data_IF_783428806391
#
_entry.id   IF_783428806391
#
_cell.length_a   1.000
_cell.length_b   1.000
_cell.length_c   1.000
_cell.angle_alpha   90.00
_cell.angle_beta   90.00
_cell.angle_gamma   90.00
#
_symmetry.space_group_name_H-M   'P 1'
#
loop_
_entity.id
_entity.type
_entity.pdbx_description
1 polymer ?
#
# COMPACT_ATOMS: atom_id res chain seq x y z
N UNK A 1 -24.88 33.51 21.29
CA UNK A 1 -25.39 32.36 20.01
C UNK A 1 -23.96 32.06 20.14
N UNK A 2 -22.98 31.39 20.64
CA UNK A 2 -22.36 30.58 20.31
C UNK A 2 -22.03 29.63 19.10
N UNK A 3 -21.60 29.58 18.43
CA UNK A 3 -21.03 28.75 17.10
C UNK A 3 -19.87 27.81 17.76
N UNK A 4 -20.41 26.58 18.14
CA UNK A 4 -19.70 25.21 18.63
C UNK A 4 -19.10 25.08 17.49
N UNK A 5 -18.36 25.55 17.15
CA UNK A 5 -17.06 24.15 16.15
C UNK A 5 -16.70 23.45 16.69
N UNK A 6 -17.40 22.12 16.21
CA UNK A 6 -17.25 20.82 15.86
C UNK A 6 -15.99 20.58 16.05
N UNK A 7 -14.74 20.77 16.43
CA UNK A 7 -13.64 20.41 15.86
C UNK A 7 -13.59 18.78 15.91
N UNK A 8 -13.61 18.27 14.46
CA UNK A 8 -13.25 16.78 14.54
C UNK A 8 -12.10 16.55 15.30
N UNK A 9 -12.32 15.45 15.96
CA UNK A 9 -11.00 14.90 16.61
C UNK A 9 -9.78 14.82 16.19
N UNK A 10 -8.62 15.21 15.89
CA UNK A 10 -7.64 15.39 15.41
C UNK A 10 -7.21 14.22 15.60
N UNK A 11 -7.23 13.10 14.96
CA UNK A 11 -6.66 11.65 14.74
C UNK A 11 -4.65 11.56 14.89
N UNK A 12 -4.62 11.16 16.18
CA UNK A 12 -3.22 11.39 16.79
C UNK A 12 -2.31 10.73 15.59
N UNK A 13 -2.27 9.57 15.25
CA UNK A 13 -1.48 9.03 14.23
C UNK A 13 -1.81 8.37 13.21
N UNK A 14 -3.19 8.36 12.59
CA UNK A 14 -4.01 7.96 11.39
C UNK A 14 -4.20 9.72 10.68
N UNK A 15 -3.43 9.72 9.75
CA UNK A 15 -3.86 11.12 8.71
C UNK A 15 -4.85 11.10 7.77
N UNK A 16 -4.74 11.93 6.76
CA UNK A 16 -5.70 11.71 5.46
C UNK A 16 -4.89 10.72 4.56
N UNK A 17 -3.39 10.68 4.91
CA UNK A 17 -2.83 9.43 4.01
C UNK A 17 -2.08 8.30 5.07
N UNK A 18 -3.28 7.84 6.64
CA UNK A 18 -2.48 6.86 7.08
C UNK A 18 -1.64 7.46 8.50
N UNK A 19 -1.09 6.18 9.05
CA UNK A 19 -0.07 6.98 9.87
C UNK A 19 1.10 6.60 8.94
N UNK A 20 1.72 7.54 9.69
CA UNK A 20 3.18 8.09 8.55
C UNK A 20 3.93 8.54 9.53
N UNK A 21 5.39 8.04 9.46
CA UNK A 21 6.57 8.64 10.14
C UNK A 21 7.88 7.98 9.50
N UNK A 22 8.77 8.73 9.97
CA UNK A 22 10.20 7.87 10.05
C UNK A 22 10.65 6.85 10.81
N UNK A 23 10.83 5.31 9.98
CA UNK A 23 10.96 4.02 10.26
C UNK A 23 11.32 3.71 11.82
N UNK A 24 11.11 3.08 12.71
CA UNK A 24 11.76 2.74 13.90
C UNK A 24 11.63 4.33 14.53
N UNK A 25 11.51 5.72 14.37
CA UNK A 25 11.48 6.45 15.35
C UNK A 25 9.96 6.92 15.45
N UNK A 26 9.22 7.45 14.62
CA UNK A 26 7.74 7.86 14.72
C UNK A 26 7.03 6.34 14.55
N UNK A 27 7.25 5.78 13.82
CA UNK A 27 6.45 4.42 12.80
C UNK A 27 6.91 3.39 13.31
N UNK A 28 6.98 2.66 14.49
CA UNK A 28 7.54 1.44 14.96
C UNK A 28 6.69 0.15 13.94
N UNK A 29 8.02 -0.79 14.21
CA UNK A 29 7.15 -2.43 14.37
C UNK A 29 6.31 -2.80 14.94
N UNK A 30 6.68 -2.46 16.56
CA UNK A 30 5.31 -2.74 17.74
C UNK A 30 4.15 -1.95 16.88
N UNK A 31 4.16 -0.64 16.38
CA UNK A 31 2.69 -0.06 16.11
C UNK A 31 2.00 -1.12 14.87
N UNK A 32 2.74 -1.40 14.27
CA UNK A 32 2.43 -2.62 13.00
C UNK A 32 1.89 -3.49 13.35
N UNK A 33 2.42 -4.12 14.83
CA UNK A 33 1.78 -5.47 14.90
C UNK A 33 0.83 -5.23 15.36
N UNK A 34 0.43 -4.48 16.76
CA UNK A 34 -0.66 -3.71 17.48
C UNK A 34 -1.95 -3.23 15.97
N UNK A 35 -1.70 -2.85 15.20
CA UNK A 35 -2.31 -2.50 14.04
C UNK A 35 -2.74 -4.10 13.37
N UNK A 36 -2.04 -4.67 13.40
CA UNK A 36 -2.52 -5.78 12.71
C UNK A 36 -2.92 -6.89 13.77
N UNK A 37 -2.73 -6.77 14.66
CA UNK A 37 -3.87 -7.17 16.19
C UNK A 37 -4.99 -6.50 15.72
N UNK A 38 -5.26 -5.62 15.95
CA UNK A 38 -6.66 -4.79 16.02
C UNK A 38 -7.71 -5.56 14.64
N UNK A 39 -6.65 -5.38 13.47
CA UNK A 39 -7.43 -5.59 12.58
C UNK A 39 -7.92 -6.98 11.81
N UNK A 40 -6.95 -7.88 12.43
CA UNK A 40 -7.29 -9.47 12.57
C UNK A 40 -8.29 -9.50 13.79
N UNK A 41 -8.15 -9.14 14.94
CA UNK A 41 -9.91 -9.23 15.69
C UNK A 41 -10.68 -8.48 15.26
N UNK A 42 -11.17 -7.59 14.68
CA UNK A 42 -11.96 -6.51 14.35
C UNK A 42 -12.67 -7.70 13.28
N UNK A 43 -12.08 -7.75 12.30
CA UNK A 43 -12.43 -8.44 11.33
C UNK A 43 -12.66 -10.55 11.40
N UNK A 44 -11.94 -11.01 12.44
CA UNK A 44 -12.02 -12.30 12.85
C UNK A 44 -13.70 -12.70 13.56
N UNK A 45 -14.34 -11.47 13.95
CA UNK A 45 -15.38 -11.59 15.23
C UNK A 45 -16.64 -12.32 14.58
N UNK A 46 -17.04 -12.18 13.70
CA UNK A 46 -18.22 -12.64 12.52
C UNK A 46 -17.57 -13.91 12.02
N UNK A 47 -16.32 -13.79 11.03
CA UNK A 47 -16.58 -15.14 10.26
C UNK A 47 -14.81 -15.11 10.17
N UNK A 48 -13.29 -15.94 9.68
CA UNK A 48 -12.14 -15.88 9.45
C UNK A 48 -12.23 -14.33 8.58
N UNK A 49 -11.10 -13.44 9.34
CA UNK A 49 -11.38 -12.55 8.67
C UNK A 49 -9.95 -12.76 7.14
N UNK A 50 -10.48 -11.60 6.04
CA UNK A 50 -9.18 -11.91 5.03
C UNK A 50 -8.76 -10.53 4.51
N UNK A 51 -7.71 -10.58 5.11
CA UNK A 51 -7.00 -9.43 4.75
C UNK A 51 -5.82 -9.25 3.60
N UNK A 52 -5.74 -8.42 2.92
CA UNK A 52 -5.00 -8.45 1.74
C UNK A 52 -3.48 -7.11 2.37
N UNK A 53 -2.47 -7.21 1.99
CA UNK A 53 -1.74 -6.46 1.97
C UNK A 53 -0.26 -6.47 0.95
N UNK A 54 -0.20 -4.67 0.60
CA UNK A 54 0.71 -4.51 -0.55
C UNK A 54 2.25 -3.53 0.07
N UNK A 55 2.90 -3.64 -0.59
CA UNK A 55 3.67 -2.70 -0.10
C UNK A 55 4.89 -2.08 -1.12
N UNK A 56 5.43 -1.12 -0.89
CA UNK A 56 6.49 -0.19 -1.89
C UNK A 56 7.96 -0.66 -1.69
N UNK A 57 8.63 -0.34 -2.37
CA UNK A 57 10.24 -0.77 -2.42
C UNK A 57 11.17 -0.78 -0.83
N UNK A 58 10.67 -0.28 0.04
CA UNK A 58 11.40 0.36 1.05
C UNK A 58 11.81 -0.47 1.81
N UNK A 59 13.07 -0.71 2.29
CA UNK A 59 13.36 -1.30 3.45
C UNK A 59 12.84 -2.05 4.35
N UNK A 60 12.30 -0.81 4.88
CA UNK A 60 10.70 -0.60 6.40
C UNK A 60 9.68 -1.43 5.88
N UNK A 61 9.32 -1.42 4.61
CA UNK A 61 7.96 -2.09 4.26
C UNK A 61 8.05 -3.74 4.56
N UNK A 62 9.54 -4.29 4.28
CA UNK A 62 9.41 -5.58 4.74
C UNK A 62 9.11 -5.92 6.01
N UNK A 63 9.84 -4.94 7.06
CA UNK A 63 9.36 -5.46 8.60
C UNK A 63 8.29 -4.89 8.67
N UNK A 64 7.62 -3.44 8.38
CA UNK A 64 6.04 -3.62 8.93
C UNK A 64 5.06 -4.48 7.88
N UNK A 65 4.99 -4.56 7.29
CA UNK A 65 4.39 -6.40 6.29
C UNK A 65 4.29 -7.11 7.30
N UNK A 66 5.90 -7.83 7.71
CA UNK A 66 6.11 -8.77 9.16
C UNK A 66 5.27 -8.66 9.94
N UNK A 67 5.53 -7.70 10.65
CA UNK A 67 4.63 -7.18 11.80
C UNK A 67 3.69 -7.19 11.68
N UNK A 68 2.83 -6.48 10.77
CA UNK A 68 1.39 -6.88 10.60
C UNK A 68 0.90 -8.28 9.58
N UNK A 69 1.25 -8.96 8.98
CA UNK A 69 1.21 -10.24 9.19
C UNK A 69 1.19 -11.31 10.25
N UNK A 70 2.16 -10.80 11.19
CA UNK A 70 1.88 -11.41 12.85
C UNK A 70 0.99 -11.35 13.50
N UNK A 71 0.37 -9.80 13.38
CA UNK A 71 -0.58 -9.51 14.35
C UNK A 71 -1.74 -9.90 14.12
N UNK A 72 -2.17 -9.38 12.63
CA UNK A 72 -3.31 -10.17 11.55
C UNK A 72 -3.62 -11.99 12.08
N UNK A 73 -2.33 -12.56 12.12
CA UNK A 73 -2.37 -14.06 12.21
C UNK A 73 -2.73 -14.46 13.53
N UNK A 74 -2.09 -14.19 14.59
CA UNK A 74 -2.33 -14.14 16.00
C UNK A 74 -3.87 -13.92 16.78
N UNK A 75 -4.59 -12.98 15.35
CA UNK A 75 -5.42 -12.81 16.08
C UNK A 75 -7.13 -13.41 15.56
N UNK A 76 -6.28 -14.31 14.54
CA UNK A 76 -7.77 -15.20 14.16
C UNK A 76 -7.99 -15.02 12.28
N UNK A 77 -7.18 -14.13 12.17
CA UNK A 77 -7.91 -13.37 10.37
C UNK A 77 -6.69 -13.93 10.02
N UNK A 78 -7.23 -14.11 8.25
CA UNK A 78 -5.74 -14.35 7.52
C UNK A 78 -5.37 -13.68 6.68
N UNK A 79 -3.95 -13.23 6.07
CA UNK A 79 -3.10 -12.10 5.43
C UNK A 79 -2.89 -12.70 4.10
N UNK A 80 -2.54 -12.00 3.27
CA UNK A 80 -2.71 -12.43 1.79
C UNK A 80 -1.63 -11.50 1.58
N UNK A 81 -0.67 -11.41 0.81
CA UNK A 81 0.44 -10.81 0.38
C UNK A 81 0.39 -10.68 -1.08
N UNK A 82 0.15 -9.49 -1.46
CA UNK A 82 0.76 -9.29 -2.84
C UNK A 82 2.13 -8.52 -3.22
N UNK A 83 3.31 -8.26 -2.15
CA UNK A 83 4.37 -8.10 -2.06
C UNK A 83 4.18 -6.19 -2.81
N UNK A 84 5.15 -6.43 -3.40
CA UNK A 84 5.41 -4.99 -4.15
C UNK A 84 4.57 -4.65 -5.06
N UNK A 85 3.29 -3.26 -4.65
CA UNK A 85 2.56 -3.44 -5.54
C UNK A 85 2.24 -1.83 -5.39
N UNK A 86 1.30 -1.13 -5.96
CA UNK A 86 0.43 0.25 -5.73
C UNK A 86 -0.80 -0.17 -5.06
N UNK A 87 -0.58 1.35 -4.02
CA UNK A 87 -1.85 1.48 -3.30
C UNK A 87 -3.54 0.95 -4.04
N UNK A 88 -3.37 1.89 -5.36
CA UNK A 88 -4.49 1.23 -6.23
C UNK A 88 -4.84 -0.17 -6.92
N UNK A 89 -3.62 -1.29 -6.91
CA UNK A 89 -3.85 -2.16 -6.83
C UNK A 89 -3.94 -3.02 -5.56
N UNK A 90 -3.90 -2.42 -4.03
CA UNK A 90 -4.36 -3.21 -3.44
C UNK A 90 -6.01 -2.41 -3.14
N UNK A 91 -6.58 -1.61 -3.55
CA UNK A 91 -7.75 -0.78 -3.25
C UNK A 91 -8.60 -1.90 -4.30
N UNK A 92 -7.92 -2.29 -5.53
CA UNK A 92 -8.65 -2.87 -6.67
C UNK A 92 -8.79 -4.45 -6.09
N UNK A 93 -7.95 -4.86 -5.67
CA UNK A 93 -8.17 -6.52 -5.14
C UNK A 93 -9.09 -6.50 -4.09
N UNK A 94 -8.87 -5.36 -3.08
CA UNK A 94 -9.69 -5.60 -1.87
C UNK A 94 -11.26 -5.70 -2.00
N UNK A 95 -11.90 -4.41 -3.19
CA UNK A 95 -12.87 -4.49 -3.53
C UNK A 95 -13.54 -6.02 -4.70
N UNK A 96 -12.15 -6.41 -5.51
CA UNK A 96 -13.00 -7.16 -6.80
C UNK A 96 -13.01 -8.78 -6.01
N UNK A 97 -12.37 -9.13 -5.29
CA UNK A 97 -12.09 -10.36 -4.54
C UNK A 97 -12.53 -10.27 -3.26
N UNK A 98 -13.17 -9.36 -2.67
CA UNK A 98 -14.47 -9.52 -1.16
C UNK A 98 -13.37 -10.02 -0.02
N UNK A 99 -12.31 -9.35 -0.06
CA UNK A 99 -11.33 -9.22 0.93
C UNK A 99 -12.27 -8.35 1.97
N UNK A 100 -11.99 -8.55 3.14
CA UNK A 100 -12.83 -7.27 4.76
C UNK A 100 -11.71 -6.23 4.26
N UNK A 101 -10.53 -6.39 4.17
CA UNK A 101 -9.49 -5.10 4.16
C UNK A 101 -8.14 -5.25 3.39
N UNK A 102 -7.69 -3.96 3.28
CA UNK A 102 -6.65 -4.22 2.73
C UNK A 102 -5.82 -3.23 3.38
N UNK A 103 -4.24 -3.44 3.55
CA UNK A 103 -3.53 -2.97 4.29
C UNK A 103 -2.36 -2.26 2.77
N UNK A 104 -1.94 -0.87 2.85
CA UNK A 104 -0.89 -0.30 1.86
C UNK A 104 0.37 0.32 2.68
N UNK A 105 1.29 -0.65 2.67
CA UNK A 105 2.72 0.08 3.47
C UNK A 105 3.76 0.73 2.62
N UNK A 106 3.41 2.03 2.60
CA UNK A 106 4.23 3.10 1.52
C UNK A 106 3.91 4.61 2.70
N UNK A 107 4.83 5.10 2.23
CA UNK A 107 5.00 6.90 2.43
C UNK A 107 4.58 7.53 0.87
N UNK A 108 4.25 6.98 0.10
CA UNK A 108 4.06 7.42 -1.36
C UNK A 108 5.67 8.19 -1.61
N UNK A 109 5.60 9.79 -2.21
CA UNK A 109 6.58 10.40 -2.73
C UNK A 109 7.94 10.81 -1.45
N UNK A 110 7.67 10.45 -0.15
CA UNK A 110 8.49 10.80 0.76
C UNK A 110 9.88 10.17 0.30
N UNK A 111 10.91 10.35 1.14
CA UNK A 111 12.31 9.69 1.54
C UNK A 111 12.23 8.27 1.91
N UNK A 112 13.21 7.23 1.70
CA UNK A 112 13.32 6.12 1.47
C UNK A 112 13.38 5.83 3.89
N UNK A 113 13.80 6.52 4.15
CA UNK A 113 13.39 6.39 5.53
C UNK A 113 12.33 6.93 6.07
N UNK A 114 11.08 7.02 5.65
CA UNK A 114 9.79 7.49 5.96
C UNK A 114 9.08 6.26 5.41
N UNK A 115 8.01 5.55 6.19
CA UNK A 115 7.06 5.04 5.93
C UNK A 115 6.03 4.95 6.24
N UNK A 116 4.65 4.33 6.05
CA UNK A 116 3.58 4.56 6.20
C UNK A 116 2.56 3.20 6.05
N UNK A 117 1.11 3.27 7.13
CA UNK A 117 0.52 2.26 6.77
C UNK A 117 -0.94 2.72 6.28
N UNK A 118 -1.49 2.61 5.58
CA UNK A 118 -2.95 2.84 5.15
C UNK A 118 -3.72 1.56 5.03
N UNK A 119 -5.16 2.10 5.28
CA UNK A 119 -6.06 1.01 5.71
C UNK A 119 -7.11 1.69 4.80
N UNK A 120 -7.64 0.29 4.10
CA UNK A 120 -8.66 0.70 2.70
C UNK A 120 -9.74 -0.64 3.55
N UNK A 121 -10.67 -0.17 3.67
CA UNK A 121 -11.86 -0.60 3.69
C UNK A 121 -12.41 -1.72 2.45
N UNK A 122 -13.24 -2.86 2.99
CA UNK A 122 -13.70 -3.93 1.91
C UNK A 122 -14.26 -3.33 0.38
N UNK A 123 -14.48 -2.22 0.84
CA UNK A 123 -15.40 -0.88 -0.52
C UNK A 123 -13.89 -0.89 -1.20
N UNK A 124 -12.82 -0.65 -0.91
CA UNK A 124 -11.71 -0.44 -1.87
C UNK A 124 -11.33 1.31 -1.38
N UNK A 125 -11.99 1.82 -0.30
CA UNK A 125 -11.95 3.64 0.07
C UNK A 125 -11.15 3.15 1.39
N UNK A 126 -10.84 4.56 2.05
CA UNK A 126 -10.06 4.90 3.18
C UNK A 126 -10.66 4.35 4.51
N UNK A 127 -10.59 3.44 5.31
CA UNK A 127 -11.39 3.00 6.45
C UNK A 127 -11.74 4.11 7.41
N UNK A 128 -13.03 4.05 8.02
CA UNK A 128 -13.40 5.07 8.80
C UNK A 128 -13.20 5.20 9.88
N UNK A 129 -13.51 6.54 10.42
CA UNK A 129 -12.68 7.39 11.22
C UNK A 129 -12.83 6.67 12.64
N UNK A 130 -13.80 6.05 12.98
CA UNK A 130 -14.09 5.36 14.35
C UNK A 130 -13.23 4.55 14.57
N UNK A 131 -13.39 3.76 13.44
CA UNK A 131 -12.24 2.56 13.65
C UNK A 131 -10.42 3.05 13.25
N UNK A 132 -10.37 3.64 12.89
CA UNK A 132 -9.16 4.77 13.11
C UNK A 132 -9.03 4.74 14.35
N UNK A 133 -9.51 5.67 15.19
CA UNK A 133 -9.81 6.14 16.48
C UNK A 133 -9.75 4.62 17.37
N UNK A 134 -10.34 3.49 17.36
CA UNK A 134 -10.75 2.83 18.47
C UNK A 134 -8.98 1.94 18.22
N UNK A 135 -8.55 1.94 16.83
CA UNK A 135 -7.00 1.51 16.71
C UNK A 135 -6.20 2.04 17.37
N UNK A 136 -6.13 3.40 17.52
CA UNK A 136 -5.31 4.36 18.13
C UNK A 136 -5.03 4.55 19.68
N UNK A 137 -6.37 3.92 20.05
CA UNK A 137 -6.72 3.62 21.70
C UNK A 137 -5.91 2.61 22.50
N UNK A 138 -6.36 1.52 21.49
CA UNK A 138 -5.75 0.23 21.53
C UNK A 138 -3.75 0.22 21.28
N UNK A 139 -3.35 0.86 19.79
CA UNK A 139 -1.90 0.89 20.33
C UNK A 139 -1.65 1.94 21.11
N UNK A 140 -2.26 2.80 21.87
CA UNK A 140 -1.56 3.51 23.16
C UNK A 140 -1.65 2.90 24.35
N UNK A 141 -2.58 1.54 24.34
CA UNK A 141 -2.62 0.75 25.58
C UNK A 141 -4.11 1.39 26.24
N UNK A 142 -4.55 2.13 26.01
CA UNK A 142 -6.18 2.49 26.68
C UNK A 142 -7.11 1.61 26.97
N UNK A 143 -7.29 0.47 26.01
CA UNK A 143 -8.19 -0.67 26.12
C UNK A 143 -7.21 -1.66 26.85
N UNK A 144 -8.22 -2.77 26.91
CA UNK A 144 -7.66 -3.57 27.34
C UNK A 144 -6.67 -4.48 26.29
N UNK A 145 -5.98 -5.59 26.44
CA UNK A 145 -5.54 -6.66 25.45
C UNK A 145 -6.28 -7.60 24.86
N UNK A 146 -6.73 -7.57 23.57
CA UNK A 146 -7.26 -8.67 22.69
C UNK A 146 -7.11 -9.60 22.91
N UNK A 147 -7.77 -10.66 22.39
CA UNK A 147 -7.72 -11.96 23.00
C UNK A 147 -6.98 -12.76 21.80
N UNK A 148 -5.72 -13.52 21.97
CA UNK A 148 -4.99 -14.26 20.90
C UNK A 148 -5.96 -15.86 20.52
N UNK A 149 -5.99 -16.07 19.21
CA UNK A 149 -6.29 -16.90 18.40
C UNK A 149 -5.49 -18.10 18.96
N UNK A 150 -6.06 -19.35 19.43
CA UNK A 150 -4.91 -20.41 19.46
C UNK A 150 -5.68 -21.74 18.80
N UNK A 151 -4.66 -22.65 18.53
CA UNK A 151 -5.17 -23.84 17.94
C UNK A 151 -5.35 -23.32 16.37
N UNK A 152 -6.40 -24.29 15.61
CA UNK A 152 -6.65 -24.16 14.54
C UNK A 152 -8.05 -22.84 14.42
N UNK A 153 -7.79 -21.95 15.33
CA UNK A 153 -7.86 -20.50 15.06
C UNK A 153 -6.84 -19.56 14.65
N UNK A 154 -5.75 -20.08 14.66
CA UNK A 154 -4.60 -18.61 14.42
C UNK A 154 -4.54 -19.04 12.79
N UNK A 155 -4.37 -17.84 12.31
CA UNK A 155 -4.45 -17.09 11.19
C UNK A 155 -3.48 -17.77 10.32
N UNK A 156 -3.70 -17.63 8.89
CA UNK A 156 -2.45 -18.24 8.07
C UNK A 156 -1.93 -16.83 7.41
N UNK A 157 -0.60 -17.37 6.63
CA UNK A 157 -0.10 -15.95 5.80
C UNK A 157 -0.17 -16.48 4.33
N UNK A 158 -0.77 -15.59 3.37
CA UNK A 158 -0.75 -16.71 1.82
C UNK A 158 0.10 -15.71 1.07
N UNK A 159 0.97 -16.24 -0.11
CA UNK A 159 1.77 -15.52 -1.30
C UNK A 159 0.57 -15.72 -2.33
N UNK A 160 0.25 -13.71 -2.40
CA UNK A 160 -1.25 -13.48 -3.19
C UNK A 160 -0.82 -13.04 -4.56
N UNK A 161 0.53 -12.68 -5.05
CA UNK A 161 0.81 -12.37 -6.42
C UNK A 161 -0.01 -12.39 -6.94
N UNK A 162 -1.01 -13.12 -7.39
CA UNK A 162 -2.02 -13.38 -8.40
C UNK A 162 -2.72 -12.05 -8.61
N UNK A 163 -2.73 -11.99 -7.17
CA UNK A 163 -4.01 -10.86 -7.32
C UNK A 163 -3.54 -9.33 -7.77
N UNK A 164 -1.82 -8.86 -8.30
CA UNK A 164 -1.46 -7.71 -8.54
C UNK A 164 -1.24 -7.98 -10.10
N UNK A 165 -1.25 -9.55 -10.43
CA UNK A 165 -1.25 -9.61 -11.78
C UNK A 165 -2.85 -9.44 -12.25
N UNK A 166 -3.80 -9.71 -11.56
CA UNK A 166 -4.95 -9.66 -12.00
C UNK A 166 -5.23 -7.71 -12.27
N UNK A 167 -4.98 -7.07 -11.32
CA UNK A 167 -4.32 -6.18 -11.41
C UNK A 167 -3.68 -5.56 -12.98
N UNK A 168 -2.87 -6.07 -12.76
CA UNK A 168 -2.34 -5.38 -14.61
C UNK A 168 -3.23 -5.93 -15.55
N UNK A 169 -4.11 -7.28 -15.55
CA UNK A 169 -4.92 -7.43 -16.32
C UNK A 169 -6.06 -6.20 -16.76
N UNK A 170 -6.50 -5.92 -15.45
CA UNK A 170 -7.32 -4.88 -15.89
C UNK A 170 -6.83 -3.55 -16.44
N UNK A 171 -5.58 -3.36 -15.70
CA UNK A 171 -4.95 -1.83 -16.51
C UNK A 171 -5.09 -1.77 -18.33
N UNK A 172 -4.85 -3.17 -18.58
CA UNK A 172 -4.83 -3.67 -19.74
C UNK A 172 -6.01 -3.69 -20.65
N UNK A 173 -7.14 -3.88 -19.90
CA UNK A 173 -8.49 -4.14 -20.63
C UNK A 173 -9.04 -2.58 -20.46
N UNK A 174 -8.49 -1.80 -19.80
CA UNK A 174 -9.10 0.03 -19.60
C UNK A 174 -8.72 0.94 -21.02
N UNK A 175 -7.80 0.11 -21.56
CA UNK A 175 -7.53 0.91 -23.31
C UNK A 175 -8.35 0.16 -24.01
N UNK A 176 -8.81 1.41 -24.47
CA UNK A 176 -9.77 1.29 -25.93
C UNK A 176 -8.99 1.27 -27.53
N UNK A 177 -7.43 1.69 -26.98
CA UNK A 177 -7.12 1.82 -28.30
C UNK A 177 -5.71 1.00 -28.02
N UNK A 178 -4.75 0.44 -29.36
CA UNK A 178 -3.59 -0.14 -29.69
C UNK A 178 -3.10 1.12 -29.14
N UNK A 179 -1.29 0.82 -28.43
CA UNK A 179 -0.27 2.03 -28.26
C UNK A 179 0.61 0.98 -29.08
N UNK A 180 0.57 0.34 -30.08
CA UNK A 180 1.50 0.24 -31.32
C UNK A 180 1.99 1.29 -32.28
N UNK A 181 3.61 1.04 -32.18
CA UNK A 181 4.34 2.24 -32.37
C UNK A 181 3.97 3.40 -31.56
N UNK A 182 3.84 3.54 -30.18
CA UNK A 182 4.64 4.39 -29.54
C UNK A 182 5.37 4.09 -29.04
N UNK A 183 6.59 5.29 -28.30
CA UNK A 183 7.40 5.15 -27.77
C UNK A 183 7.37 5.78 -26.54
N UNK A 184 7.20 5.22 -25.46
CA UNK A 184 6.67 5.64 -24.05
C UNK A 184 7.59 5.74 -23.56
N UNK A 185 8.32 6.40 -22.42
CA UNK A 185 9.14 7.17 -21.00
C UNK A 185 8.42 6.87 -20.04
N UNK A 186 8.80 6.13 -19.02
CA UNK A 186 8.44 5.79 -17.60
C UNK A 186 9.46 5.94 -16.92
N UNK A 187 9.24 6.87 -15.98
CA UNK A 187 9.61 7.08 -14.41
C UNK A 187 8.92 6.38 -13.66
N UNK A 188 9.81 5.32 -13.02
CA UNK A 188 8.92 4.31 -11.87
C UNK A 188 9.32 4.52 -10.15
N UNK A 189 10.34 5.75 -10.37
CA UNK A 189 10.71 5.92 -9.18
C UNK A 189 11.22 5.48 -7.99
N UNK A 190 11.81 4.28 -8.78
CA UNK A 190 12.43 2.79 -8.09
C UNK A 190 11.09 2.72 -6.81
N UNK A 191 10.05 2.67 -6.80
CA UNK A 191 8.86 2.19 -6.25
C UNK A 191 8.32 1.28 -6.28
N UNK A 192 6.67 1.29 -6.05
CA UNK A 192 5.61 0.12 -6.20
C UNK A 192 5.41 -0.04 -7.60
N UNK A 193 5.30 1.08 -8.43
CA UNK A 193 5.53 0.69 -10.35
C UNK A 193 6.59 0.42 -11.01
N UNK A 194 7.51 0.09 -10.03
CA UNK A 194 8.78 -0.90 -11.43
C UNK A 194 7.79 -2.23 -11.66
N UNK A 195 7.07 -2.67 -10.84
CA UNK A 195 6.41 -4.39 -10.80
C UNK A 195 5.14 -4.23 -11.98
N UNK A 196 4.98 -3.10 -12.41
CA UNK A 196 3.82 -3.55 -13.43
C UNK A 196 4.18 -2.11 -14.00
N UNK A 197 4.26 -1.22 -14.29
CA UNK A 197 4.39 -0.23 -15.47
C UNK A 197 5.05 -0.74 -17.08
N UNK A 198 6.08 -1.10 -16.78
CA UNK A 198 6.39 -1.33 -18.04
C UNK A 198 5.64 -2.78 -19.04
N UNK A 199 5.06 -3.95 -17.64
CA UNK A 199 4.44 -4.86 -18.22
C UNK A 199 3.06 -4.64 -18.91
N UNK A 200 2.28 -3.24 -18.59
CA UNK A 200 1.12 -2.89 -18.98
C UNK A 200 1.23 -2.44 -20.14
N UNK A 201 2.23 -1.34 -20.60
CA UNK A 201 2.55 -0.91 -21.46
C UNK A 201 3.30 -1.52 -22.80
N UNK A 202 4.05 -2.75 -22.55
CA UNK A 202 4.02 -3.47 -23.53
C UNK A 202 3.10 -4.46 -23.95
N UNK A 203 2.23 -4.82 -23.17
CA UNK A 203 1.00 -5.51 -23.31
C UNK A 203 0.07 -5.10 -24.24
N UNK A 204 -0.30 -3.37 -24.22
CA UNK A 204 -1.01 -2.52 -25.08
C UNK A 204 -0.01 -2.19 -26.17
N UNK A 205 1.07 -2.81 -26.89
CA UNK A 205 1.83 -2.74 -27.70
C UNK A 205 2.82 -1.78 -27.51
N UNK A 206 2.91 -0.91 -26.90
CA UNK A 206 4.25 0.27 -27.06
C UNK A 206 5.43 -0.03 -26.60
N UNK A 207 6.77 0.32 -27.29
CA UNK A 207 7.85 0.13 -27.16
C UNK A 207 8.43 1.13 -25.94
N UNK A 208 8.61 0.51 -24.93
CA UNK A 208 8.87 0.93 -23.46
C UNK A 208 10.27 1.27 -23.07
N UNK A 209 10.74 2.48 -22.32
CA UNK A 209 11.95 2.80 -21.70
C UNK A 209 11.83 2.86 -20.63
N UNK A 210 12.91 2.40 -19.62
CA UNK A 210 11.89 3.05 -18.17
C UNK A 210 13.02 3.48 -17.67
N UNK A 211 13.38 4.58 -16.57
CA UNK A 211 14.12 5.17 -15.84
C UNK A 211 13.96 4.89 -14.61
N UNK A 212 14.07 4.68 -13.15
CA UNK A 212 13.88 4.84 -11.67
C UNK A 212 13.33 3.43 -11.57
N UNK A 213 14.00 2.50 -12.29
CA UNK A 213 13.10 0.76 -11.84
C UNK A 213 14.13 0.25 -11.66
N UNK A 214 15.12 0.54 -10.83
CA UNK A 214 16.33 -0.48 -10.06
C UNK A 214 15.96 -0.30 -8.37
N UNK A 215 14.70 -0.82 -7.64
CA UNK A 215 14.82 -0.31 -6.09
C UNK A 215 16.10 -1.41 -5.62
N UNK A 216 16.59 -0.62 -4.38
CA UNK A 216 17.53 -1.16 -3.92
C UNK A 216 16.99 -1.01 -2.09
N UNK A 217 15.67 -0.54 -1.94
CA UNK A 217 15.03 0.05 -0.74
C UNK A 217 15.44 0.97 0.24
N UNK A 218 16.34 1.58 -0.84
CA UNK A 218 17.09 3.03 0.00
C UNK A 218 17.14 4.12 -1.10
N UNK A 219 16.73 3.48 -2.54
CA UNK A 219 16.95 4.86 -3.46
C UNK A 219 15.12 4.96 -3.88
N UNK A 220 14.26 4.73 -3.65
CA UNK A 220 12.72 5.13 -4.09
C UNK A 220 12.47 7.06 -3.61
N UNK A 221 12.43 7.17 -4.78
CA UNK A 221 12.01 8.86 -4.93
C UNK A 221 13.52 9.74 -4.77
N UNK A 222 14.47 8.52 -4.82
CA UNK A 222 15.62 9.32 -4.86
C UNK A 222 16.57 10.38 -6.48
N UNK A 223 16.14 11.09 -6.53
CA UNK A 223 16.36 12.13 -7.53
C UNK A 223 15.47 11.53 -8.83
N UNK A 224 14.35 11.07 -8.75
CA UNK A 224 13.52 10.54 -9.89
C UNK A 224 12.08 10.82 -9.44
N UNK A 225 11.10 10.43 -10.44
CA UNK A 225 9.24 10.60 -10.09
C UNK A 225 8.98 11.74 -10.01
N UNK A 226 8.20 11.96 -9.31
CA UNK A 226 6.48 13.18 -9.37
C UNK A 226 7.84 14.70 -8.97
N UNK A 227 8.69 14.37 -7.84
CA UNK A 227 9.26 15.67 -7.06
C UNK A 227 10.72 15.89 -8.02
N UNK A 228 10.87 15.33 -9.05
CA UNK A 228 12.41 15.65 -9.71
C UNK A 228 11.64 14.94 -11.22
N UNK A 229 10.81 15.80 -11.86
CA UNK A 229 10.18 15.12 -13.40
C UNK A 229 11.73 15.69 -14.51
N UNK A 230 12.28 16.21 -13.50
CA UNK A 230 13.45 17.17 -15.05
C UNK A 230 14.05 15.86 -15.71
N UNK A 231 14.10 15.00 -15.15
CA UNK A 231 14.91 13.52 -15.18
C UNK A 231 14.16 12.80 -16.24
N UNK A 232 13.13 12.75 -15.88
CA UNK A 232 12.29 12.17 -16.92
C UNK A 232 11.96 12.88 -18.44
N UNK A 233 11.93 14.74 -18.24
CA UNK A 233 12.11 15.39 -19.26
C UNK A 233 13.32 15.58 -20.72
N UNK A 234 14.38 15.15 -19.86
CA UNK A 234 15.77 15.18 -20.24
C UNK A 234 15.58 13.36 -20.96
N UNK A 235 15.22 12.34 -20.54
CA UNK A 235 15.60 11.35 -21.05
C UNK A 235 14.45 11.77 -22.56
N UNK A 236 13.49 11.89 -22.24
CA UNK A 236 12.25 11.50 -23.08
C UNK A 236 12.80 12.59 -24.24
N UNK A 237 13.71 13.58 -23.95
CA UNK A 237 13.91 14.36 -25.61
C UNK A 237 15.31 13.58 -25.83
N UNK A 238 15.98 13.45 -25.19
CA UNK A 238 17.27 12.14 -25.56
C UNK A 238 17.31 11.48 -26.36
N UNK A 239 16.09 10.41 -26.05
CA UNK A 239 15.45 9.05 -26.39
C UNK A 239 13.84 9.84 -27.70
N UNK A 240 13.87 10.85 -28.03
CA UNK A 240 12.59 11.07 -28.42
C UNK A 240 11.47 10.19 -28.53
N UNK A 241 10.96 10.16 -27.04
CA UNK A 241 9.65 9.62 -26.66
C UNK A 241 8.79 10.12 -26.52
N UNK A 242 7.28 9.96 -26.25
CA UNK A 242 6.57 10.19 -25.38
C UNK A 242 6.63 10.21 -23.97
N UNK A 243 6.31 10.94 -23.22
CA UNK A 243 6.32 10.70 -21.55
C UNK A 243 5.08 10.50 -21.12
N UNK A 244 5.69 9.80 -20.10
CA UNK A 244 4.48 9.32 -19.09
C UNK A 244 4.60 9.31 -17.70
N UNK A 245 4.58 10.09 -16.58
CA UNK A 245 4.85 10.05 -15.57
C UNK A 245 3.98 9.44 -14.72
N UNK A 246 4.84 9.12 -13.47
CA UNK A 246 3.41 8.11 -12.57
C UNK A 246 4.37 8.47 -11.05
#
# INVERSE_FOLDING_TARGET
TGVQTCALPISKYFGTDGFRGEANKVLKADDAYKIGRYLGWYYSREHRGRIVIGKDTRRSSYMFEYALVAGITASGSDAFLLHVTTTPSVAYVVRTEEFDCGIMVSASHNPYYDNGIKIIDGNGHKIASDIEEAMENYIDGIVEELPFATGEAVGTATDYAIGRNRYIGYLISLATRSYKNMRVGLDCSNGSTSSIAKSVFDALGAKTYVIGNEPNGLNINKDCGSTHIENLQKFVLENKLRSEER
#
